data_IF_539750836605
#
_entry.id   IF_539750836605
#
_cell.length_a   1.000
_cell.length_b   1.000
_cell.length_c   1.000
_cell.angle_alpha   90.00
_cell.angle_beta   90.00
_cell.angle_gamma   90.00
#
_symmetry.space_group_name_H-M   'P 1'
#
loop_
_entity.id
_entity.type
_entity.pdbx_description
1 polymer ?
#
# COMPACT_ATOMS: atom_id res chain seq x y z
N UNK A 1 6.29 2.22 14.46
CA UNK A 1 5.53 1.96 13.40
C UNK A 1 6.41 2.09 12.72
N UNK A 2 7.24 1.98 11.48
CA UNK A 2 7.73 2.39 10.05
C UNK A 2 6.42 3.73 9.80
N UNK A 3 6.78 5.03 9.88
CA UNK A 3 7.04 6.31 8.83
C UNK A 3 6.30 6.00 7.46
N UNK A 4 6.98 4.94 6.85
CA UNK A 4 6.97 4.54 5.48
C UNK A 4 6.69 3.51 5.20
N UNK A 5 6.05 3.51 3.85
CA UNK A 5 6.15 2.15 3.15
C UNK A 5 6.65 1.21 2.90
N UNK A 6 6.79 0.29 3.18
CA UNK A 6 7.73 -1.20 2.46
C UNK A 6 7.23 -1.29 1.51
N UNK A 7 8.47 -1.21 0.17
CA UNK A 7 8.00 -1.76 -1.01
C UNK A 7 8.27 -3.28 -1.18
N UNK A 8 7.00 -4.07 -1.90
CA UNK A 8 7.18 -5.48 -2.08
C UNK A 8 6.64 -5.63 -3.48
N UNK A 9 6.71 -6.81 -3.91
CA UNK A 9 6.33 -7.62 -4.75
C UNK A 9 5.85 -9.25 -5.02
N UNK A 10 4.54 -9.10 -5.25
CA UNK A 10 3.79 -10.08 -5.84
C UNK A 10 3.72 -10.64 -7.10
N UNK A 11 3.32 -11.97 -7.12
CA UNK A 11 3.34 -12.82 -8.58
C UNK A 11 1.79 -13.10 -8.50
N UNK A 12 1.27 -12.63 -9.16
CA UNK A 12 -0.02 -12.90 -9.56
C UNK A 12 -0.74 -13.34 -11.38
N UNK A 13 -1.38 -14.52 -10.99
CA UNK A 13 -1.96 -14.86 -12.66
C UNK A 13 -1.12 -14.35 -13.79
N UNK A 14 0.55 -15.04 -13.55
CA UNK A 14 2.01 -14.72 -14.28
C UNK A 14 2.51 -13.53 -14.04
N UNK A 15 2.00 -12.52 -13.43
CA UNK A 15 2.72 -10.89 -14.05
C UNK A 15 3.07 -10.73 -12.57
N UNK A 16 4.63 -9.95 -12.27
CA UNK A 16 5.10 -9.40 -10.93
C UNK A 16 4.12 -7.75 -10.72
N UNK A 17 3.60 -7.65 -9.78
CA UNK A 17 3.30 -6.34 -9.38
C UNK A 17 4.26 -6.04 -8.27
N UNK A 18 4.68 -4.82 -8.48
CA UNK A 18 5.09 -3.78 -7.06
C UNK A 18 3.79 -3.30 -6.73
N UNK A 19 3.90 -3.25 -5.16
CA UNK A 19 3.36 -2.62 -4.21
C UNK A 19 3.45 -2.33 -3.22
N UNK A 20 3.03 -1.21 -1.80
CA UNK A 20 3.65 -0.95 -1.11
C UNK A 20 2.75 -1.14 0.40
N UNK A 21 3.61 -1.76 1.14
CA UNK A 21 2.84 -2.01 2.59
C UNK A 21 2.76 -1.33 3.73
N UNK A 22 1.96 -0.38 4.58
CA UNK A 22 2.44 0.39 5.53
C UNK A 22 1.40 -0.36 6.92
N UNK A 23 1.70 -1.92 6.38
CA UNK A 23 1.50 -2.39 7.55
C UNK A 23 -0.31 -1.96 8.07
N UNK A 24 -0.19 -2.34 9.69
CA UNK A 24 -1.57 -1.99 10.01
C UNK A 24 -2.22 -3.11 10.59
N UNK A 25 -3.55 -3.18 11.05
CA UNK A 25 -4.18 -4.51 11.30
C UNK A 25 -5.55 -4.28 11.24
N UNK A 26 -7.14 -4.89 11.20
CA UNK A 26 -8.04 -4.76 11.14
C UNK A 26 -8.28 -5.04 9.87
N UNK A 27 -9.69 -4.25 9.24
CA UNK A 27 -9.83 -4.71 7.70
C UNK A 27 -9.02 -4.49 6.55
N UNK A 28 -8.22 -4.97 5.49
CA UNK A 28 -7.83 -4.53 4.33
C UNK A 28 -8.29 -3.72 3.45
N UNK A 29 -7.25 -2.84 3.38
CA UNK A 29 -8.02 -1.48 1.99
C UNK A 29 -6.96 -1.93 1.20
N UNK A 30 -7.29 -1.81 -0.37
CA UNK A 30 -6.47 -1.37 -1.01
C UNK A 30 -6.36 -0.05 -2.05
N UNK A 31 -5.12 0.58 -1.99
CA UNK A 31 -5.19 2.13 -2.68
C UNK A 31 -4.98 2.11 -4.27
N UNK A 32 -5.62 2.10 -4.85
CA UNK A 32 -5.29 2.50 -6.32
C UNK A 32 -5.16 3.35 -6.63
N UNK A 33 -4.10 3.48 -7.60
CA UNK A 33 -3.55 5.23 -7.88
C UNK A 33 -4.48 5.62 -9.75
N UNK A 34 -4.18 6.76 -9.82
CA UNK A 34 -4.62 7.19 -11.27
C UNK A 34 -3.72 7.64 -12.24
N UNK A 35 -4.11 8.22 -12.87
CA UNK A 35 -2.85 7.97 -14.40
C UNK A 35 -1.89 8.59 -14.17
N UNK A 36 -0.22 8.63 -14.55
CA UNK A 36 0.58 9.31 -14.33
C UNK A 36 1.05 9.17 -13.03
N UNK A 37 0.49 8.03 -11.76
CA UNK A 37 0.96 8.07 -10.68
C UNK A 37 1.50 6.59 -10.90
N UNK A 38 1.67 6.24 -9.03
CA UNK A 38 2.01 5.28 -8.55
C UNK A 38 1.60 4.90 -7.03
N UNK A 39 2.21 3.58 -6.28
CA UNK A 39 1.33 3.29 -4.94
C UNK A 39 2.15 4.65 -4.10
N UNK A 40 3.79 5.18 -4.47
CA UNK A 40 3.75 6.42 -3.52
C UNK A 40 2.75 7.60 -3.69
N UNK A 41 1.83 7.55 -4.23
CA UNK A 41 1.05 8.61 -4.07
C UNK A 41 0.08 8.99 -2.37
N UNK A 42 0.30 7.51 -2.01
CA UNK A 42 -0.50 7.17 -0.72
C UNK A 42 0.78 7.34 0.48
N UNK A 43 2.21 7.57 0.25
CA UNK A 43 2.81 7.97 1.82
C UNK A 43 2.14 8.85 2.86
N UNK A 44 1.80 9.56 1.92
CA UNK A 44 1.23 10.80 3.16
C UNK A 44 -0.24 10.51 3.95
N UNK A 45 -0.76 9.79 3.39
CA UNK A 45 -2.69 9.20 3.62
C UNK A 45 -2.60 7.68 4.24
N UNK A 46 -1.59 6.78 4.01
CA UNK A 46 -1.46 5.76 4.13
C UNK A 46 -1.33 5.39 5.79
N UNK A 47 0.03 6.20 6.36
CA UNK A 47 0.03 5.86 7.99
C UNK A 47 -1.21 6.55 8.75
N UNK A 48 -2.43 7.42 8.16
CA UNK A 48 -2.88 7.86 8.88
C UNK A 48 -3.94 6.44 9.42
N UNK A 49 -4.06 5.85 7.76
CA UNK A 49 -5.24 4.87 7.78
C UNK A 49 -4.78 3.13 8.38
N UNK A 50 -3.51 3.23 8.46
CA UNK A 50 -2.87 2.10 8.82
C UNK A 50 -3.05 2.30 10.57
N UNK A 51 -3.75 3.37 11.11
CA UNK A 51 -4.26 2.98 12.05
C UNK A 51 -4.99 2.61 13.26
N UNK A 52 -5.82 1.67 12.01
CA UNK A 52 -7.36 1.14 12.32
C UNK A 52 -7.18 0.05 10.85
N UNK A 53 -7.13 0.10 9.98
CA UNK A 53 -7.13 -0.56 9.02
C UNK A 53 -5.50 -1.52 8.17
N UNK A 54 -5.87 -2.41 7.62
CA UNK A 54 -4.54 -3.57 6.89
C UNK A 54 -4.37 -1.89 5.71
N UNK A 55 -3.45 -1.58 5.18
CA UNK A 55 -3.09 -0.62 4.52
C UNK A 55 -2.24 -1.66 3.46
N UNK A 56 -2.48 -1.75 1.67
CA UNK A 56 -1.82 -1.62 0.61
C UNK A 56 -1.81 -0.66 -0.17
N UNK A 57 -0.98 -0.48 -1.18
CA UNK A 57 -1.61 0.40 -2.66
C UNK A 57 -0.48 -0.13 -3.85
#
# INVERSE_FOLDING_TARGET
MPEEGVDKFAAVNGMQFHYVDWSGEGRPIVLLHGLASNSRIWDMVAPILSQKYRIVA
#
